data_IF_467164683451
#
_entry.id   IF_467164683451
#
_cell.length_a   1.000
_cell.length_b   1.000
_cell.length_c   1.000
_cell.angle_alpha   90.00
_cell.angle_beta   90.00
_cell.angle_gamma   90.00
#
_symmetry.space_group_name_H-M   'P 1'
#
loop_
_entity.id
_entity.type
_entity.pdbx_description
1 polymer ?
#
# COMPACT_ATOMS: atom_id res chain seq x y z
N UNK A 1 3.51 20.05 0.39
CA UNK A 1 4.08 18.65 0.67
C UNK A 1 2.98 17.25 -0.25
N UNK A 2 4.05 16.60 -1.08
CA UNK A 2 3.26 15.65 -2.17
C UNK A 2 2.35 14.86 -1.02
N UNK A 3 1.28 13.93 -1.42
CA UNK A 3 0.20 13.39 -0.42
C UNK A 3 0.15 12.12 -1.48
N UNK A 4 0.15 10.66 -1.42
CA UNK A 4 -0.07 9.60 -1.85
C UNK A 4 -0.96 8.54 -0.82
N UNK A 5 -2.44 8.69 -1.49
CA UNK A 5 -3.11 7.83 -0.72
C UNK A 5 -3.86 6.50 -1.60
N UNK A 6 -4.66 5.63 -0.78
CA UNK A 6 -5.32 4.89 -1.85
C UNK A 6 -5.78 3.54 -0.70
N UNK A 7 -5.92 2.86 -1.33
CA UNK A 7 -6.68 1.56 -1.08
C UNK A 7 -5.73 0.25 -1.52
N UNK A 8 -6.07 -0.64 -0.35
CA UNK A 8 -5.10 -1.72 -0.05
C UNK A 8 -6.17 -3.39 0.13
N UNK A 9 -6.26 -4.06 -1.41
CA UNK A 9 -7.26 -4.72 -1.14
C UNK A 9 -7.15 -6.25 -1.69
N UNK A 10 -7.45 -6.87 -1.45
CA UNK A 10 -7.54 -8.57 -2.29
C UNK A 10 -8.80 -9.09 -3.07
N UNK A 11 -8.53 -9.54 -4.09
CA UNK A 11 -9.79 -10.26 -5.18
C UNK A 11 -9.39 -11.98 -5.15
N UNK A 12 -10.37 -12.04 -4.86
CA UNK A 12 -10.23 -13.25 -4.12
C UNK A 12 -12.30 -13.60 -5.07
N UNK A 13 -11.79 -14.70 -6.17
CA UNK A 13 -13.01 -15.57 -6.96
C UNK A 13 -13.89 -14.44 -7.32
N UNK A 14 -13.65 -13.03 -7.72
CA UNK A 14 -14.07 -11.83 -8.64
C UNK A 14 -14.75 -10.80 -7.46
N UNK A 15 -14.31 -11.40 -6.21
CA UNK A 15 -14.70 -10.43 -4.82
C UNK A 15 -13.64 -9.65 -4.52
N UNK A 16 -13.99 -8.20 -3.78
CA UNK A 16 -12.82 -7.24 -3.88
C UNK A 16 -13.07 -7.33 -2.33
N UNK A 17 -12.33 -7.48 -1.42
CA UNK A 17 -12.27 -7.20 -0.11
C UNK A 17 -10.93 -6.67 0.44
N UNK A 18 -11.46 -5.79 1.28
CA UNK A 18 -10.15 -4.40 1.73
C UNK A 18 -9.39 -5.19 2.88
N UNK A 19 -8.00 -5.10 2.65
CA UNK A 19 -7.11 -5.48 3.87
C UNK A 19 -6.89 -4.55 4.72
N UNK A 20 -7.09 -5.02 5.89
CA UNK A 20 -6.94 -4.06 6.94
C UNK A 20 -6.18 -4.21 7.78
N UNK A 21 -5.19 -3.55 7.89
CA UNK A 21 -4.13 -3.48 9.43
C UNK A 21 -2.79 -3.58 8.40
N UNK A 22 -3.19 -3.93 6.98
CA UNK A 22 -2.14 -3.96 5.94
C UNK A 22 -1.26 -2.91 6.26
N UNK A 23 0.45 -3.26 6.59
CA UNK A 23 1.61 -2.57 6.60
C UNK A 23 2.27 -2.23 5.34
N UNK A 24 2.31 -0.77 5.65
CA UNK A 24 2.72 -0.04 4.11
C UNK A 24 4.20 0.86 4.67
N UNK A 25 4.77 0.41 3.92
CA UNK A 25 6.75 0.61 4.33
C UNK A 25 6.64 1.44 3.35
N UNK A 26 7.45 3.36 3.62
CA UNK A 26 7.78 4.22 2.63
C UNK A 26 9.26 4.33 3.34
N UNK A 27 10.25 4.38 2.78
CA UNK A 27 11.15 4.25 3.35
C UNK A 27 11.92 3.49 4.12
N UNK A 28 11.94 4.41 5.68
CA UNK A 28 11.90 3.75 6.93
C UNK A 28 10.77 4.05 7.59
N UNK A 29 9.83 4.46 7.13
CA UNK A 29 8.67 5.10 8.07
C UNK A 29 7.51 3.52 7.57
N UNK A 30 7.40 3.23 8.75
CA UNK A 30 5.80 2.62 8.60
C UNK A 30 4.19 3.41 8.76
N UNK A 31 3.47 2.65 8.26
CA UNK A 31 1.60 3.35 8.64
C UNK A 31 1.11 1.43 8.58
N UNK A 32 0.16 1.58 8.95
CA UNK A 32 -1.10 1.07 8.75
C UNK A 32 -2.35 1.23 8.12
N UNK A 33 -2.81 0.26 7.33
CA UNK A 33 -4.13 0.63 6.54
C UNK A 33 -5.09 0.53 7.71
N UNK A 34 -6.03 1.54 7.54
CA UNK A 34 -7.75 1.69 8.35
C UNK A 34 -8.17 0.40 8.35
N UNK A 35 -9.32 0.10 8.96
CA UNK A 35 -10.39 -0.97 9.21
C UNK A 35 -10.99 -1.03 7.32
N UNK A 36 -11.03 0.00 6.74
CA UNK A 36 -11.43 -0.03 4.82
C UNK A 36 -10.52 -0.49 4.16
N UNK A 37 -8.82 -0.77 4.35
CA UNK A 37 -7.98 -0.76 3.81
C UNK A 37 -7.15 0.61 3.36
N UNK A 38 -7.99 1.39 4.00
CA UNK A 38 -7.10 3.10 3.27
C UNK A 38 -6.06 3.51 3.87
N UNK A 39 -5.42 4.36 3.02
CA UNK A 39 -4.12 4.25 3.75
C UNK A 39 -4.02 5.97 3.10
N UNK A 40 -3.60 6.77 3.78
CA UNK A 40 -2.99 8.33 3.58
C UNK A 40 -1.63 8.73 3.86
N UNK A 41 -0.69 9.25 3.27
CA UNK A 41 0.60 9.65 4.11
C UNK A 41 1.49 10.70 3.13
N UNK A 42 1.81 11.84 3.76
CA UNK A 42 3.15 12.71 3.11
C UNK A 42 4.09 12.10 3.20
N UNK A 43 4.63 12.97 1.65
CA UNK A 43 6.02 12.67 1.51
C UNK A 43 7.02 13.92 1.40
N UNK A 44 8.04 13.48 1.55
CA UNK A 44 9.35 14.61 0.66
C UNK A 44 9.18 14.34 -1.11
N UNK A 45 9.37 15.93 -1.63
CA UNK A 45 9.60 15.60 -3.02
C UNK A 45 10.92 14.60 -3.23
N UNK A 46 10.33 14.06 -4.33
CA UNK A 46 11.79 12.84 -4.42
C UNK A 46 11.16 11.45 -5.40
N UNK A 47 12.11 10.34 -5.36
CA UNK A 47 12.09 9.18 -5.61
C UNK A 47 11.64 8.41 -4.65
N UNK A 48 10.06 7.61 -4.34
CA UNK A 48 10.62 6.65 -3.24
C UNK A 48 9.91 5.36 -3.49
N UNK A 49 10.62 4.27 -2.44
CA UNK A 49 9.78 2.90 -2.79
C UNK A 49 8.69 2.61 -1.77
N UNK A 50 7.59 2.08 -1.97
CA UNK A 50 6.29 1.69 -1.16
C UNK A 50 6.66 0.18 -1.27
N UNK A 51 5.98 -0.18 -0.25
CA UNK A 51 5.90 -1.82 0.14
C UNK A 51 4.55 -1.61 0.60
N UNK A 52 4.26 -2.78 0.77
CA UNK A 52 2.88 -3.11 1.40
C UNK A 52 2.79 -4.46 1.87
N UNK A 53 2.79 -5.37 2.92
CA UNK A 53 2.63 -6.46 3.12
C UNK A 53 1.38 -6.91 4.21
N UNK A 54 1.01 -7.90 4.24
CA UNK A 54 0.34 -8.58 5.10
C UNK A 54 0.79 -9.94 5.33
N UNK A 55 0.63 -10.11 6.88
CA UNK A 55 0.81 -11.94 7.18
C UNK A 55 -0.07 -12.93 6.12
N UNK A 56 0.36 -14.01 5.75
CA UNK A 56 -0.25 -14.74 5.12
C UNK A 56 -0.45 -14.14 3.29
N UNK A 57 0.38 -12.56 3.04
CA UNK A 57 0.14 -12.61 1.90
C UNK A 57 1.56 -12.41 1.06
N UNK A 58 1.24 -12.36 -0.45
CA UNK A 58 2.64 -11.62 -1.09
C UNK A 58 2.71 -10.36 -0.77
N UNK A 59 3.95 -9.99 -0.53
CA UNK A 59 4.77 -8.29 -0.40
C UNK A 59 4.23 -7.67 -2.02
N UNK A 60 3.50 -6.39 -2.39
CA UNK A 60 3.28 -5.53 -2.86
C UNK A 60 4.33 -4.39 -3.16
N UNK A 61 5.23 -4.16 -4.17
CA UNK A 61 6.15 -3.08 -4.33
C UNK A 61 5.77 -2.37 -5.70
N UNK A 62 6.05 -0.63 -5.01
CA UNK A 62 5.95 0.02 -6.19
C UNK A 62 7.62 1.65 -6.06
N UNK A 63 7.67 1.72 -7.27
CA UNK A 63 8.66 2.80 -6.79
C UNK A 63 7.81 4.41 -7.77
N UNK A 64 7.89 5.29 -7.05
CA UNK A 64 7.41 6.34 -7.96
C UNK A 64 8.11 7.76 -7.27
N UNK A 65 8.10 8.44 -8.76
CA UNK A 65 9.02 10.55 -7.99
C UNK A 65 7.62 10.69 -8.15
N UNK A 66 7.71 11.65 -6.82
CA UNK A 66 6.60 12.58 -6.77
C UNK A 66 7.13 14.22 -6.90
N UNK A 67 6.61 15.18 -6.99
CA UNK A 67 7.13 16.63 -7.38
C UNK A 67 6.23 17.02 -6.40
N UNK A 68 6.36 18.73 -5.97
CA UNK A 68 5.56 19.34 -4.78
C UNK A 68 4.41 19.58 -5.30
N UNK A 69 3.66 19.68 -4.63
CA UNK A 69 1.90 19.74 -4.58
C UNK A 69 1.18 18.39 -4.82
N UNK A 70 1.87 17.40 -5.55
CA UNK A 70 1.07 15.98 -6.07
C UNK A 70 0.42 15.81 -5.56
N UNK A 71 -1.09 15.13 -5.49
CA UNK A 71 -1.69 14.49 -4.94
C UNK A 71 -2.09 12.65 -6.05
N UNK A 72 -1.61 11.87 -5.48
CA UNK A 72 -1.52 10.95 -6.29
C UNK A 72 -2.18 9.36 -5.68
N UNK A 73 -3.34 8.86 -6.14
CA UNK A 73 -3.92 7.52 -5.64
C UNK A 73 -2.75 6.12 -6.09
N UNK A 74 -2.44 5.15 -5.72
CA UNK A 74 -2.50 4.34 -5.59
C UNK A 74 -3.32 3.20 -4.91
N UNK A 75 -4.00 2.48 -5.35
CA UNK A 75 -4.23 1.43 -5.00
C UNK A 75 -3.85 -0.36 -4.85
N UNK A 76 -3.29 -0.87 -4.04
CA UNK A 76 -2.71 -1.90 -4.36
C UNK A 76 -3.76 -3.42 -4.34
N UNK A 77 -3.01 -4.48 -5.11
CA UNK A 77 -3.64 -5.89 -4.85
C UNK A 77 -3.21 -6.80 -4.53
N UNK A 78 -3.18 -7.16 -2.86
CA UNK A 78 -2.83 -8.22 -2.50
C UNK A 78 -2.73 -9.33 -2.98
N UNK A 79 -2.31 -10.42 -2.85
CA UNK A 79 -2.27 -12.08 -3.06
C UNK A 79 -1.86 -12.92 -1.43
N UNK A 80 -2.89 -14.02 -2.00
CA UNK A 80 -2.49 -14.68 -0.67
C UNK A 80 -1.38 -15.67 -1.03
N UNK A 81 -0.31 -15.82 -0.19
CA UNK A 81 0.90 -16.68 0.04
C UNK A 81 -0.17 -18.20 0.18
N UNK A 82 -0.25 -18.89 -0.75
CA UNK A 82 -0.66 -19.99 -0.09
C UNK A 82 0.47 -21.03 -0.04
N UNK A 83 1.74 -20.59 -0.05
CA UNK A 83 3.00 -21.58 0.39
C UNK A 83 2.57 -22.47 1.87
N UNK A 84 2.60 -23.80 1.83
CA UNK A 84 2.55 -24.37 3.03
C UNK A 84 3.58 -23.87 4.15
N UNK A 85 3.20 -23.56 5.19
CA UNK A 85 4.24 -23.43 6.35
C UNK A 85 5.51 -24.38 6.56
#
# INVERSE_FOLDING_TARGET
MPIVFGQINLLEKGVVYPVSAAIITLDDVMLSANERGEYNMTMNPGIHRIMVGQIGMHQSRVTLKVVPGDSIRIDFQLRPDLRPL
#
